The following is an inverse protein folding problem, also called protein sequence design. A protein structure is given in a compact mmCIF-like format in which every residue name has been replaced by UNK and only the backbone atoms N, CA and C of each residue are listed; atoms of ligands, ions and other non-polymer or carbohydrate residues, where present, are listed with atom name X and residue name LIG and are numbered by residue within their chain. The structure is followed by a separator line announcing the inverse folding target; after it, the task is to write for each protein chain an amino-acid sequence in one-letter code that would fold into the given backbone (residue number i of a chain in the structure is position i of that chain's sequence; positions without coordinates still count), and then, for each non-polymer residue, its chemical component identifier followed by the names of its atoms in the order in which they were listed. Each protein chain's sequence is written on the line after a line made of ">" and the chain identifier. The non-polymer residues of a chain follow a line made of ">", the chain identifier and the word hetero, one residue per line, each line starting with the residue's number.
data_IF_209300842183
#
_entry.id   IF_209300842183
#
_cell.length_a   1.000
_cell.length_b   1.000
_cell.length_c   1.000
_cell.angle_alpha   90.00
_cell.angle_beta   90.00
_cell.angle_gamma   90.00
#
_symmetry.space_group_name_H-M   'P 1'
#
loop_
_entity.id
_entity.type
_entity.pdbx_description
1 polymer ?
#
# COMPACT_ATOMS: atom_id res chain seq x y z
N UNK A 1 -22.50 1.42 14.61
CA UNK A 1 -21.38 0.44 14.81
C UNK A 1 -21.70 -0.70 14.16
N UNK A 2 -21.02 -0.97 12.97
CA UNK A 2 -21.16 -2.63 12.18
C UNK A 2 -20.11 -3.12 13.42
N UNK A 3 -20.81 -4.30 14.40
CA UNK A 3 -19.50 -5.19 14.83
C UNK A 3 -18.47 -5.44 13.85
N UNK A 4 -17.30 -5.34 14.92
CA UNK A 4 -15.75 -6.15 13.78
C UNK A 4 -16.23 -6.79 13.01
N UNK A 5 -16.98 -8.34 13.77
CA UNK A 5 -16.81 -9.85 12.49
C UNK A 5 -17.80 -9.35 11.67
N UNK A 6 -19.06 -8.24 11.30
CA UNK A 6 -19.50 -8.25 10.61
C UNK A 6 -19.16 -7.27 9.63
N UNK A 7 -18.32 -6.30 10.17
CA UNK A 7 -16.89 -5.53 9.00
C UNK A 7 -15.98 -6.55 7.89
N UNK A 8 -15.37 -7.42 8.93
CA UNK A 8 -14.52 -8.20 8.80
C UNK A 8 -15.44 -9.35 7.65
N UNK A 9 -16.63 -10.07 7.71
CA UNK A 9 -17.31 -10.83 6.74
C UNK A 9 -17.46 -10.08 5.79
N UNK A 10 -18.25 -9.09 5.71
CA UNK A 10 -18.41 -7.99 5.07
C UNK A 10 -17.12 -7.68 3.71
N UNK A 11 -15.99 -7.49 4.30
CA UNK A 11 -14.69 -7.35 3.57
C UNK A 11 -13.77 -8.68 2.87
N UNK A 12 -14.29 -10.03 3.56
CA UNK A 12 -14.14 -10.77 2.89
C UNK A 12 -15.04 -11.26 1.88
N UNK A 13 -16.28 -11.34 2.46
CA UNK A 13 -16.85 -11.87 0.88
C UNK A 13 -17.27 -11.36 -0.50
N UNK A 14 -16.51 -9.98 -0.57
CA UNK A 14 -15.86 -9.32 -1.93
C UNK A 14 -14.22 -10.05 -2.21
N UNK A 15 -14.00 -10.97 -1.53
CA UNK A 15 -12.44 -11.27 -1.76
C UNK A 15 -12.62 -12.97 -1.88
N UNK A 16 -11.75 -13.40 -2.84
CA UNK A 16 -11.75 -14.54 -3.45
C UNK A 16 -9.99 -15.60 -1.81
N UNK A 17 -9.43 -14.72 -1.95
CA UNK A 17 -8.15 -15.16 -0.91
C UNK A 17 -8.11 -13.94 -0.32
N UNK A 18 -8.22 -13.99 0.99
CA UNK A 18 -7.84 -12.85 1.99
C UNK A 18 -6.35 -12.55 2.36
N UNK A 19 -5.25 -13.36 2.06
CA UNK A 19 -3.73 -13.88 2.25
C UNK A 19 -3.27 -14.25 1.34
N UNK A 20 -3.79 -13.68 -0.20
CA UNK A 20 -3.13 -13.75 -1.13
C UNK A 20 -2.10 -12.80 -1.66
N UNK A 21 -2.42 -11.55 -1.17
CA UNK A 21 -1.85 -10.37 -1.39
C UNK A 21 -0.26 -10.23 -0.94
N UNK A 22 0.49 -10.03 -1.74
CA UNK A 22 1.76 -9.75 -1.87
C UNK A 22 2.05 -7.95 -2.24
N UNK A 23 3.04 -7.50 -1.76
CA UNK A 23 3.51 -6.06 -1.97
C UNK A 23 5.12 -6.04 -2.08
N UNK A 24 5.31 -5.22 -3.57
CA UNK A 24 6.81 -5.36 -3.65
C UNK A 24 7.67 -4.05 -2.46
N UNK A 25 8.22 -4.55 -1.62
CA UNK A 25 9.12 -3.86 -0.75
C UNK A 25 9.61 -3.40 -1.11
N UNK A 26 10.51 -3.93 -2.28
CA UNK A 26 12.42 -3.34 -3.15
C UNK A 26 11.98 -4.44 -4.37
N UNK A 27 13.10 -2.93 -5.38
CA UNK A 27 13.56 -3.54 -6.27
C UNK A 27 15.63 -3.86 -6.11
N UNK A 28 15.95 -4.56 -6.84
CA UNK A 28 17.07 -5.28 -6.61
C UNK A 28 17.61 -4.89 -8.71
N UNK A 29 18.14 -3.73 -9.13
CA UNK A 29 18.47 -3.53 -10.35
C UNK A 29 20.35 -4.12 -10.09
N UNK A 30 20.46 -5.31 -11.32
CA UNK A 30 21.94 -5.46 -11.36
C UNK A 30 22.60 -5.03 -12.62
N UNK A 31 23.13 -4.42 -12.57
CA UNK A 31 23.99 -3.70 -13.83
C UNK A 31 25.42 -3.66 -13.56
N UNK A 32 26.19 -4.23 -14.62
CA UNK A 32 27.57 -3.96 -14.94
C UNK A 32 28.49 -3.04 -15.66
N UNK A 33 29.67 -2.58 -14.90
CA UNK A 33 30.73 -1.80 -15.64
C UNK A 33 31.71 -2.93 -16.50
N UNK A 34 32.74 -2.75 -16.84
CA UNK A 34 34.02 -3.35 -17.92
C UNK A 34 34.27 -4.43 -17.17
N UNK A 35 34.45 -4.57 -16.33
CA UNK A 35 35.26 -5.96 -15.49
C UNK A 35 34.30 -6.46 -14.15
N UNK A 36 33.23 -5.04 -13.51
CA UNK A 36 32.38 -6.20 -11.94
C UNK A 36 30.86 -5.59 -12.50
N UNK A 37 30.52 -6.81 -11.96
CA UNK A 37 29.03 -6.53 -11.59
C UNK A 37 28.59 -5.98 -10.05
N UNK A 38 27.13 -5.17 -10.00
CA UNK A 38 26.58 -4.16 -8.88
C UNK A 38 25.22 -4.14 -8.81
N UNK A 39 24.78 -3.91 -7.60
CA UNK A 39 23.94 -4.24 -7.00
C UNK A 39 23.32 -2.86 -6.70
N UNK A 40 21.86 -2.16 -7.09
CA UNK A 40 21.35 -1.20 -6.99
C UNK A 40 19.96 -1.52 -6.08
N UNK A 41 19.67 -1.53 -4.70
CA UNK A 41 18.68 -1.39 -3.96
C UNK A 41 17.81 -0.66 -4.08
N UNK A 42 16.66 -0.51 -3.96
CA UNK A 42 15.06 0.39 -4.56
C UNK A 42 14.43 0.04 -3.61
N UNK A 43 13.75 0.99 -2.01
CA UNK A 43 13.00 0.70 -1.51
C UNK A 43 11.54 1.30 -1.90
N UNK A 44 10.51 0.30 -1.99
CA UNK A 44 9.13 1.16 -2.07
C UNK A 44 8.66 2.14 -0.84
N UNK A 45 9.08 2.74 -0.77
CA UNK A 45 8.96 3.92 0.41
C UNK A 45 7.51 4.25 0.78
N UNK A 46 6.89 4.43 -0.66
CA UNK A 46 5.82 4.97 -0.41
C UNK A 46 4.94 4.22 -0.89
N UNK A 47 4.62 2.42 -0.53
CA UNK A 47 3.81 1.79 -0.68
C UNK A 47 3.18 1.69 -1.91
N UNK A 48 3.83 2.10 -3.09
CA UNK A 48 2.91 1.89 -4.30
C UNK A 48 2.88 1.17 -4.84
N UNK A 49 1.67 0.88 -5.72
CA UNK A 49 1.20 -0.38 -6.06
C UNK A 49 1.96 -1.25 -6.70
N UNK A 50 2.29 -2.68 -6.71
CA UNK A 50 3.07 -3.45 -7.21
C UNK A 50 3.09 -3.17 -9.01
N UNK A 51 2.59 -2.68 -9.41
CA UNK A 51 2.32 -3.08 -10.87
C UNK A 51 2.83 -1.42 -10.96
N UNK A 52 2.89 -0.77 -10.69
CA UNK A 52 3.22 0.87 -10.87
C UNK A 52 4.61 1.15 -10.10
N UNK A 53 5.14 0.25 -9.22
CA UNK A 53 6.40 0.38 -9.07
C UNK A 53 7.38 -0.02 -10.07
N UNK A 54 6.73 -1.39 -10.38
CA UNK A 54 7.31 -2.16 -11.63
C UNK A 54 7.79 -1.52 -12.81
N UNK A 55 6.66 -0.89 -13.45
CA UNK A 55 6.62 0.27 -14.80
C UNK A 55 7.75 1.08 -14.67
N UNK A 56 7.33 1.81 -12.63
CA UNK A 56 8.41 2.43 -12.61
C UNK A 56 10.11 2.46 -12.61
N UNK A 57 10.47 1.02 -11.69
CA UNK A 57 11.45 0.55 -12.12
C UNK A 57 12.23 0.10 -13.64
N UNK A 58 11.38 -0.39 -14.14
CA UNK A 58 11.42 -0.65 -15.62
C UNK A 58 12.17 0.46 -16.53
N UNK A 59 11.20 1.23 -16.43
CA UNK A 59 11.76 3.06 -16.98
C UNK A 59 12.83 3.69 -16.41
N UNK A 60 13.04 3.23 -15.69
CA UNK A 60 14.25 4.22 -14.60
C UNK A 60 15.25 3.45 -14.54
N UNK A 61 15.31 1.95 -14.80
CA UNK A 61 16.35 1.12 -14.39
C UNK A 61 17.90 1.44 -15.11
N UNK A 62 17.98 1.91 -16.13
CA UNK A 62 18.96 2.54 -17.16
C UNK A 62 19.04 3.58 -16.69
N UNK A 63 18.62 5.02 -16.17
CA UNK A 63 18.79 5.99 -15.32
C UNK A 63 19.52 5.87 -14.20
N UNK A 64 18.56 5.08 -13.30
CA UNK A 64 18.90 4.77 -11.83
C UNK A 64 20.39 3.96 -11.86
N UNK A 65 21.00 2.99 -12.64
CA UNK A 65 22.09 2.56 -13.08
C UNK A 65 23.28 3.19 -13.17
N UNK A 66 22.89 4.33 -14.38
CA UNK A 66 24.23 5.21 -14.97
C UNK A 66 24.20 6.14 -13.39
N UNK A 67 23.00 6.76 -12.80
CA UNK A 67 23.62 7.49 -12.09
C UNK A 67 24.12 6.99 -10.61
N UNK A 68 24.22 5.91 -10.15
CA UNK A 68 24.62 5.13 -9.32
C UNK A 68 26.32 4.63 -10.06
N UNK A 69 26.78 4.87 -11.25
CA UNK A 69 27.50 4.21 -11.99
C UNK A 69 28.32 5.25 -11.60
N UNK A 70 28.10 6.94 -11.97
CA UNK A 70 28.08 8.13 -12.16
C UNK A 70 28.61 8.32 -10.70
N UNK A 71 27.88 8.04 -9.23
CA UNK A 71 28.22 8.10 -8.22
C UNK A 71 29.71 7.47 -7.58
N UNK A 72 29.89 6.07 -8.32
CA UNK A 72 30.63 5.39 -8.40
C UNK A 72 31.98 5.60 -9.61
N UNK A 73 32.04 6.49 -9.20
CA UNK A 73 32.73 6.89 -10.59
C UNK A 73 33.09 5.86 -11.87
N UNK A 74 32.36 5.12 -12.32
CA UNK A 74 32.18 4.61 -13.51
C UNK A 74 31.62 4.89 -14.64
N UNK A 75 31.08 3.24 -15.52
CA UNK A 75 30.09 3.79 -16.58
C UNK A 75 29.20 2.68 -16.48
N UNK A 76 28.29 2.46 -16.76
CA UNK A 76 27.01 1.38 -16.59
C UNK A 76 27.33 1.25 -18.15
N UNK A 77 27.93 0.05 -18.41
CA UNK A 77 27.48 -0.82 -20.04
C UNK A 77 26.42 -1.38 -20.19
N UNK A 78 25.93 -1.97 -19.21
CA UNK A 78 24.42 -3.09 -19.60
C UNK A 78 24.08 -3.15 -18.27
N UNK A 79 22.52 -3.43 -18.08
CA UNK A 79 21.92 -3.63 -17.29
C UNK A 79 21.91 -5.52 -17.21
N UNK A 80 21.90 -6.47 -16.65
CA UNK A 80 22.02 -7.73 -16.70
C UNK A 80 20.59 -8.27 -16.21
N UNK A 81 19.68 -7.88 -14.83
CA UNK A 81 18.67 -8.15 -14.57
C UNK A 81 18.23 -7.73 -13.45
N UNK A 82 16.79 -7.26 -13.48
CA UNK A 82 15.80 -6.75 -12.48
C UNK A 82 14.92 -7.60 -11.35
N UNK A 83 15.30 -7.91 -10.32
CA UNK A 83 14.87 -8.51 -9.32
C UNK A 83 13.66 -7.64 -8.28
N UNK A 84 12.76 -8.47 -7.78
CA UNK A 84 11.59 -7.42 -7.10
C UNK A 84 11.14 -8.45 -6.25
N UNK A 85 11.69 -7.75 -4.97
CA UNK A 85 11.27 -8.87 -3.60
C UNK A 85 9.65 -8.41 -2.75
N UNK A 86 8.80 -9.27 -3.27
CA UNK A 86 7.91 -9.30 -2.75
C UNK A 86 7.34 -9.87 -1.25
N UNK A 87 7.00 -9.33 -0.35
CA UNK A 87 6.33 -9.59 0.91
C UNK A 87 4.99 -9.96 0.89
N UNK A 88 4.32 -11.09 1.69
CA UNK A 88 3.03 -11.35 2.45
C UNK A 88 2.51 -9.94 2.90
N UNK A 89 1.56 -9.55 2.40
CA UNK A 89 0.54 -8.40 3.61
C UNK A 89 0.03 -9.26 4.36
N UNK A 90 -0.02 -9.17 6.13
CA UNK A 90 -0.92 -9.67 6.94
C UNK A 90 -2.29 -8.59 6.97
N UNK A 91 -3.18 -8.74 5.51
CA UNK A 91 -4.74 -8.48 5.37
C UNK A 91 -5.23 -8.23 6.64
N UNK A 92 -4.89 -9.26 7.57
CA UNK A 92 -5.36 -9.30 9.06
C UNK A 92 -5.13 -8.42 9.36
N UNK A 93 -4.23 -8.21 9.87
CA UNK A 93 -3.22 -7.06 10.31
C UNK A 93 -3.57 -5.96 9.84
N UNK A 94 -3.41 -5.26 8.75
CA UNK A 94 -4.17 -4.27 8.18
C UNK A 94 -5.46 -3.80 8.24
N UNK A 95 -6.67 -4.94 8.57
CA UNK A 95 -7.57 -4.55 8.41
C UNK A 95 -8.10 -4.46 9.81
N UNK A 96 -6.94 -5.04 11.04
CA UNK A 96 -7.38 -4.28 12.13
C UNK A 96 -7.07 -2.97 12.49
N UNK A 97 -5.74 -2.22 11.78
CA UNK A 97 -5.26 -1.11 12.06
C UNK A 97 -6.03 0.02 11.48
N UNK A 98 -6.78 -0.51 9.71
CA UNK A 98 -7.41 0.30 9.68
C UNK A 98 -9.05 0.55 10.03
N UNK A 99 -9.44 -0.66 11.18
CA UNK A 99 -10.43 -0.72 11.19
C UNK A 99 -10.43 0.28 12.68
N UNK A 100 -9.15 -0.22 13.45
CA UNK A 100 -8.89 1.23 14.42
C UNK A 100 -9.25 2.20 14.31
N UNK A 101 -8.01 2.67 13.05
CA UNK A 101 -7.96 3.74 12.67
C UNK A 101 -9.34 4.47 12.42
N UNK A 102 -10.53 3.99 11.68
CA UNK A 102 -11.74 4.19 11.40
C UNK A 102 -12.71 4.32 12.54
N UNK A 103 -12.34 3.70 13.55
CA UNK A 103 -13.09 4.33 15.16
C UNK A 103 -12.57 4.79 15.49
N UNK A 104 -11.27 5.02 15.52
CA UNK A 104 -10.88 6.70 16.02
C UNK A 104 -11.07 7.80 15.38
N UNK A 105 -11.36 7.72 14.01
CA UNK A 105 -11.92 8.60 13.52
C UNK A 105 -13.34 9.13 13.38
N UNK A 106 -14.12 8.17 14.24
CA UNK A 106 -15.57 8.37 15.02
C UNK A 106 -15.19 9.13 16.19
N UNK A 107 -14.55 8.46 16.82
CA UNK A 107 -14.12 9.25 18.14
C UNK A 107 -13.80 11.08 18.02
N UNK A 108 -13.18 11.46 16.73
CA UNK A 108 -12.25 12.85 16.42
C UNK A 108 -13.60 13.78 15.87
N UNK A 109 -13.90 13.01 15.57
CA UNK A 109 -15.49 13.89 14.61
C UNK A 109 -16.25 13.93 15.47
N UNK A 110 -17.02 14.89 16.00
CA UNK A 110 -18.41 14.92 16.14
C UNK A 110 -19.09 16.00 14.83
N UNK A 111 -19.00 14.70 14.15
CA UNK A 111 -20.07 15.18 12.77
C UNK A 111 -21.30 14.46 13.19
N UNK A 112 -22.15 15.88 13.68
CA UNK A 112 -23.43 15.74 14.10
C UNK A 112 -24.07 14.89 15.33
N UNK A 113 -24.27 15.80 16.23
CA UNK A 113 -25.36 15.96 16.67
C UNK A 113 -26.74 15.91 16.12
N UNK A 114 -27.39 14.93 15.43
CA UNK A 114 -28.88 14.44 15.18
C UNK A 114 -29.72 15.33 15.64
N UNK A 115 -30.14 16.38 15.69
CA UNK A 115 -31.18 17.15 16.24
C UNK A 115 -31.94 16.14 15.85
N UNK A 116 -32.75 15.37 16.62
CA UNK A 116 -33.88 14.60 16.82
C UNK A 116 -35.26 15.22 16.03
N UNK A 117 -35.57 14.91 15.12
CA UNK A 117 -36.71 15.53 14.51
C UNK A 117 -37.82 15.10 15.83
N UNK A 118 -38.40 16.14 16.48
CA UNK A 118 -39.32 16.08 17.45
C UNK A 118 -40.82 15.53 16.75
N UNK A 119 -41.16 14.35 16.56
CA UNK A 119 -42.14 13.75 16.23
C UNK A 119 -43.19 15.18 16.58
N UNK A 120 -44.33 15.18 15.19
CA UNK A 120 -45.54 15.98 15.51
C UNK A 120 -46.43 14.46 16.21
N UNK A 121 -47.13 14.65 17.36
CA UNK A 121 -48.06 14.41 18.09
C UNK A 121 -49.14 15.46 18.13
N UNK A 122 -49.94 14.63 17.04
CA UNK A 122 -51.47 15.80 17.73
C UNK A 122 -52.57 14.82 18.20
N UNK A 123 -53.31 15.71 18.82
CA UNK A 123 -54.55 15.48 19.51
C UNK A 123 -54.63 14.37 20.26
N UNK A 124 -55.83 15.01 21.33
CA UNK A 124 -56.23 13.91 22.46
C UNK A 124 -56.78 14.95 23.49
N UNK A 125 -57.63 14.99 23.93
CA UNK A 125 -58.80 15.64 25.12
C UNK A 125 -58.56 14.86 26.46
N UNK A 126 -58.04 15.04 27.89
CA UNK A 126 -59.01 15.36 29.11
C UNK A 126 -59.00 16.41 29.96
#
# INVERSE_FOLDING_TARGET
>A
MVAYGIAKARAMANRTDWNERTEITKAVITWFDADYEYELEIENEHRMDNEEFTAWVEENAESLAKADAESLHTVCEEIDSIDFTEKEIDDDALFDEEYENACEFEWVTPHGVGRCPEGTEGTGTC
#
